data_IF_202494841661
#
_entry.id   IF_202494841661
#
_cell.length_a   1.000
_cell.length_b   1.000
_cell.length_c   1.000
_cell.angle_alpha   90.00
_cell.angle_beta   90.00
_cell.angle_gamma   90.00
#
_symmetry.space_group_name_H-M   'P 1'
#
loop_
_entity.id
_entity.type
_entity.pdbx_description
1 polymer ?
#
# COMPACT_ATOMS: atom_id res chain seq x y z
N UNK A 1 20.41 -11.96 80.78
CA UNK A 1 21.00 -12.02 79.69
C UNK A 1 20.35 -11.65 77.56
N UNK A 2 20.55 -10.86 77.18
CA UNK A 2 21.47 -11.04 76.04
C UNK A 2 20.90 -11.51 74.84
N UNK A 3 20.76 -10.99 73.81
CA UNK A 3 20.67 -11.02 72.06
C UNK A 3 19.13 -10.40 72.28
N UNK A 4 18.88 -9.03 71.48
CA UNK A 4 19.83 -8.22 70.28
C UNK A 4 19.53 -9.10 69.01
N UNK A 5 18.88 -7.84 68.75
CA UNK A 5 19.33 -7.35 67.42
C UNK A 5 18.02 -6.97 66.84
N UNK A 6 18.23 -5.36 66.59
CA UNK A 6 18.03 -4.39 65.42
C UNK A 6 17.22 -5.41 64.16
N UNK A 7 15.49 -4.42 64.20
CA UNK A 7 14.86 -4.04 63.01
C UNK A 7 15.27 -2.32 62.71
N UNK A 8 15.72 -1.68 62.09
CA UNK A 8 16.20 -0.50 61.37
C UNK A 8 14.77 0.15 60.73
N UNK A 9 13.58 0.46 61.31
CA UNK A 9 12.79 1.30 60.08
C UNK A 9 13.45 2.05 58.77
N UNK A 10 13.37 1.49 58.19
CA UNK A 10 13.28 2.46 56.60
C UNK A 10 12.00 3.14 56.01
N UNK A 11 11.83 4.26 56.47
CA UNK A 11 11.10 5.06 55.66
C UNK A 11 10.57 4.96 54.28
N UNK A 12 9.37 4.42 53.83
CA UNK A 12 8.57 4.25 52.24
C UNK A 12 8.60 6.29 52.05
N UNK A 13 9.42 6.35 51.15
CA UNK A 13 9.41 7.08 50.07
C UNK A 13 8.98 6.41 48.71
N UNK A 14 7.66 6.91 48.70
CA UNK A 14 6.75 6.89 47.67
C UNK A 14 7.72 7.35 46.16
N UNK A 15 8.48 6.57 45.55
CA UNK A 15 8.58 6.58 44.02
C UNK A 15 7.53 6.75 43.75
N UNK A 16 6.40 7.98 42.74
CA UNK A 16 6.16 7.95 42.22
C UNK A 16 7.37 7.84 40.86
N UNK A 17 7.10 6.37 40.78
CA UNK A 17 7.41 6.61 38.97
C UNK A 17 6.20 6.80 38.24
N UNK A 18 6.20 8.27 37.64
CA UNK A 18 6.23 8.57 36.27
C UNK A 18 6.52 8.19 35.45
N UNK A 19 5.79 6.44 34.56
CA UNK A 19 5.87 6.31 33.86
C UNK A 19 5.01 6.75 33.09
N UNK A 20 5.73 7.91 32.03
CA UNK A 20 5.59 8.57 30.75
C UNK A 20 4.67 7.71 30.31
N UNK A 21 3.18 7.71 29.65
CA UNK A 21 2.45 7.13 29.32
C UNK A 21 2.95 6.40 27.37
N UNK A 22 2.47 5.56 27.54
CA UNK A 22 3.19 4.52 26.16
C UNK A 22 2.46 4.85 25.04
N UNK A 23 2.01 6.14 24.71
CA UNK A 23 1.14 6.67 23.51
C UNK A 23 1.41 8.08 23.10
N UNK A 24 3.06 7.82 22.90
CA UNK A 24 3.57 8.46 22.26
C UNK A 24 4.02 7.91 21.02
N UNK A 25 2.74 7.91 19.93
CA UNK A 25 2.31 7.42 18.49
C UNK A 25 4.20 8.06 18.02
N UNK A 26 5.23 6.96 17.93
CA UNK A 26 6.38 7.61 17.47
C UNK A 26 6.35 8.07 15.54
N UNK A 27 5.45 9.08 16.03
CA UNK A 27 5.81 9.20 13.76
C UNK A 27 6.88 9.19 13.60
N UNK A 28 7.49 8.21 13.12
CA UNK A 28 8.69 7.36 12.51
C UNK A 28 9.10 8.56 11.12
N UNK A 29 8.47 9.28 10.54
CA UNK A 29 9.05 10.15 9.52
C UNK A 29 8.29 11.91 9.17
N UNK A 30 8.88 12.71 8.67
CA UNK A 30 8.07 13.98 8.59
C UNK A 30 6.91 13.77 7.58
N UNK A 31 7.41 13.38 6.24
CA UNK A 31 6.57 13.33 5.17
C UNK A 31 6.09 12.11 4.97
N UNK A 32 5.00 12.38 3.93
CA UNK A 32 4.67 10.77 2.88
C UNK A 32 5.76 10.68 2.39
N UNK A 33 6.70 11.39 1.71
CA UNK A 33 7.50 10.62 0.82
C UNK A 33 8.67 9.90 1.85
N UNK A 34 9.05 10.71 2.94
CA UNK A 34 9.90 9.85 3.65
C UNK A 34 9.36 8.33 4.27
N UNK A 35 8.26 8.60 4.18
CA UNK A 35 7.28 7.46 5.09
C UNK A 35 7.40 6.01 4.22
N UNK A 36 6.94 6.64 2.79
CA UNK A 36 7.18 6.24 1.56
C UNK A 36 8.83 4.90 1.10
N UNK A 37 9.72 6.27 1.51
CA UNK A 37 10.82 5.35 1.55
C UNK A 37 11.64 4.66 2.03
N UNK A 38 11.06 4.76 3.72
CA UNK A 38 11.12 3.94 4.64
C UNK A 38 10.27 2.40 4.19
N UNK A 39 8.70 2.46 3.98
CA UNK A 39 8.19 1.56 3.80
C UNK A 39 8.78 0.21 2.95
N UNK A 40 9.18 1.22 1.27
CA UNK A 40 9.35 0.56 0.47
C UNK A 40 10.86 0.16 0.54
N UNK A 41 11.48 0.78 1.94
CA UNK A 41 12.86 -0.02 2.04
C UNK A 41 12.81 -1.41 2.98
N UNK A 42 11.39 -1.67 3.86
CA UNK A 42 11.41 -3.13 4.01
C UNK A 42 10.97 -4.47 3.34
N UNK A 43 10.86 -3.98 2.45
CA UNK A 43 10.26 -5.01 1.14
C UNK A 43 11.64 -6.23 1.01
N UNK A 44 11.31 -6.98 0.26
CA UNK A 44 12.32 -7.96 -0.01
C UNK A 44 12.43 -7.67 -1.32
N UNK A 45 13.78 -7.69 -2.16
CA UNK A 45 13.57 -7.42 -3.85
C UNK A 45 14.28 -8.61 -4.61
N UNK A 46 13.85 -9.20 -5.32
CA UNK A 46 14.25 -10.27 -6.04
C UNK A 46 14.06 -9.73 -7.76
N UNK A 47 15.75 -9.88 -7.89
CA UNK A 47 15.49 -9.81 -9.68
C UNK A 47 14.76 -10.83 -9.99
N UNK A 48 13.88 -10.32 -11.41
CA UNK A 48 13.37 -11.25 -12.06
C UNK A 48 13.66 -11.91 -12.67
N UNK A 49 15.20 -12.45 -13.44
CA UNK A 49 15.36 -13.51 -14.06
C UNK A 49 15.55 -14.62 -12.70
N UNK A 50 15.82 -14.10 -11.58
CA UNK A 50 15.29 -15.48 -10.19
C UNK A 50 14.42 -15.90 -10.53
N UNK A 51 13.08 -15.37 -10.46
CA UNK A 51 11.83 -15.39 -10.20
C UNK A 51 11.84 -16.35 -11.25
N UNK A 52 11.78 -16.12 -12.76
CA UNK A 52 11.81 -16.80 -14.13
C UNK A 52 11.78 -17.87 -14.34
N UNK A 53 13.44 -18.54 -13.46
CA UNK A 53 13.57 -19.43 -13.21
C UNK A 53 12.73 -20.42 -12.67
N UNK A 54 12.58 -19.69 -11.30
CA UNK A 54 11.60 -20.67 -10.46
C UNK A 54 9.94 -21.00 -11.08
N UNK A 55 9.50 -20.06 -11.78
CA UNK A 55 8.57 -20.11 -12.45
C UNK A 55 8.67 -21.13 -13.58
N UNK A 56 9.34 -21.10 -13.98
CA UNK A 56 10.17 -22.18 -15.18
C UNK A 56 10.18 -23.73 -14.53
N UNK A 57 10.45 -23.47 -13.29
CA UNK A 57 11.24 -24.99 -12.73
C UNK A 57 9.90 -25.38 -12.17
N UNK A 58 8.56 -24.62 -12.20
CA UNK A 58 6.94 -25.40 -11.51
C UNK A 58 5.75 -24.37 -12.33
N UNK A 59 5.70 -24.60 -13.73
CA UNK A 59 4.95 -23.64 -13.49
C UNK A 59 3.22 -23.83 -13.21
N UNK A 60 3.00 -24.56 -13.24
CA UNK A 60 1.62 -25.03 -12.23
C UNK A 60 1.38 -24.41 -10.80
N UNK A 61 2.22 -24.06 -10.26
CA UNK A 61 2.70 -23.39 -8.91
C UNK A 61 2.56 -22.29 -9.00
N UNK A 62 2.89 -21.55 -10.07
CA UNK A 62 2.94 -19.68 -10.23
C UNK A 62 1.53 -19.40 -10.76
N UNK A 63 1.07 -18.73 -10.18
CA UNK A 63 -0.15 -17.89 -10.60
C UNK A 63 0.02 -16.39 -11.00
N UNK A 64 -0.31 -15.70 -12.15
CA UNK A 64 -0.23 -14.25 -12.06
C UNK A 64 -1.63 -13.79 -11.92
N UNK A 65 -2.11 -13.44 -10.83
CA UNK A 65 -3.48 -12.95 -9.82
C UNK A 65 -3.66 -11.51 -10.08
N UNK A 66 -3.15 -10.74 -10.98
CA UNK A 66 -3.47 -9.19 -11.15
C UNK A 66 -4.83 -8.97 -11.68
N UNK A 67 -5.39 -8.42 -11.33
CA UNK A 67 -6.90 -8.22 -11.56
C UNK A 67 -6.84 -6.86 -12.74
N UNK A 68 -7.82 -7.33 -14.09
CA UNK A 68 -7.80 -6.74 -15.05
C UNK A 68 -8.29 -5.24 -14.78
N UNK A 69 -7.85 -3.95 -15.52
CA UNK A 69 -8.63 -2.90 -15.61
C UNK A 69 -9.65 -2.85 -16.96
N UNK A 70 -10.46 -1.81 -17.03
CA UNK A 70 -11.14 -1.35 -17.85
C UNK A 70 -9.98 -0.23 -18.88
N UNK A 71 -10.04 -1.40 -20.14
CA UNK A 71 -9.80 -1.07 -21.44
C UNK A 71 -8.39 -1.92 -21.49
N UNK A 72 -8.29 -3.15 -20.90
CA UNK A 72 -7.45 -4.31 -21.11
C UNK A 72 -7.91 -5.42 -22.05
N UNK A 73 -7.73 -5.71 -22.54
CA UNK A 73 -7.56 -6.65 -23.95
C UNK A 73 -7.64 -8.36 -22.50
N UNK A 74 -8.60 -9.09 -22.74
CA UNK A 74 -8.18 -10.21 -22.15
C UNK A 74 -9.00 -11.18 -23.04
N UNK A 75 -8.85 -12.95 -22.91
CA UNK A 75 -8.76 -14.02 -23.58
C UNK A 75 -10.13 -14.61 -22.58
N UNK A 76 -11.18 -14.91 -23.11
CA UNK A 76 -12.26 -15.15 -22.13
C UNK A 76 -13.13 -16.73 -22.22
N UNK A 77 -12.45 -17.76 -21.96
CA UNK A 77 -12.29 -18.91 -21.94
C UNK A 77 -13.85 -19.71 -22.65
N UNK A 78 -14.92 -19.00 -21.51
CA UNK A 78 -16.47 -19.49 -21.97
C UNK A 78 -16.54 -18.81 -23.62
N UNK A 79 -16.41 -18.03 -23.87
CA UNK A 79 -16.77 -17.27 -25.15
C UNK A 79 -15.79 -18.38 -26.48
N UNK A 80 -14.24 -18.45 -25.65
CA UNK A 80 -13.60 -19.09 -26.60
C UNK A 80 -13.00 -18.01 -27.37
N UNK A 81 -12.90 -16.80 -26.99
CA UNK A 81 -12.93 -15.49 -27.94
C UNK A 81 -12.30 -14.38 -26.94
N UNK A 82 -11.62 -13.47 -28.15
CA UNK A 82 -10.96 -12.20 -27.14
C UNK A 82 -12.05 -11.56 -27.18
N UNK A 83 -11.30 -10.30 -26.21
CA UNK A 83 -11.89 -8.90 -26.53
C UNK A 83 -11.41 -8.01 -25.41
N UNK A 84 -11.77 -6.94 -25.11
CA UNK A 84 -11.53 -5.40 -24.35
C UNK A 84 -13.04 -5.88 -22.98
N UNK A 85 -12.17 -5.04 -21.84
CA UNK A 85 -13.14 -5.12 -20.62
C UNK A 85 -13.72 -3.32 -20.68
N UNK A 86 -14.70 -3.43 -20.90
CA UNK A 86 -15.48 -2.13 -21.09
C UNK A 86 -16.15 -1.51 -20.08
N UNK A 87 -16.17 -2.45 -19.08
CA UNK A 87 -16.71 -2.14 -17.58
C UNK A 87 -16.66 -3.21 -16.63
N UNK A 88 -16.07 -2.68 -14.91
CA UNK A 88 -16.56 -3.84 -14.32
C UNK A 88 -17.72 -3.25 -12.79
N UNK A 89 -18.35 -4.13 -12.52
CA UNK A 89 -19.33 -4.50 -11.70
C UNK A 89 -19.06 -4.79 -10.95
N UNK A 90 -19.37 -4.51 -9.65
CA UNK A 90 -19.34 -5.03 -8.21
C UNK A 90 -20.79 -4.99 -7.21
N UNK A 91 -20.87 -5.94 -7.03
CA UNK A 91 -22.32 -5.75 -6.19
C UNK A 91 -22.60 -5.85 -5.04
N UNK A 92 -23.52 -6.32 -4.36
CA UNK A 92 -23.74 -5.97 -2.88
C UNK A 92 -22.48 -6.85 -2.09
N UNK A 93 -21.92 -7.45 -2.23
CA UNK A 93 -21.16 -9.09 -1.89
C UNK A 93 -19.70 -8.90 -2.19
N UNK A 94 -20.12 -7.50 -2.48
CA UNK A 94 -18.05 -7.40 -2.97
C UNK A 94 -18.00 -8.21 -4.13
N UNK A 95 -18.92 -8.85 -4.78
CA UNK A 95 -17.92 -9.60 -6.15
C UNK A 95 -18.02 -8.87 -7.48
N UNK A 96 -16.71 -9.04 -7.74
CA UNK A 96 -16.50 -8.48 -9.12
C UNK A 96 -16.90 -9.15 -10.72
N UNK A 97 -17.78 -8.77 -11.28
CA UNK A 97 -18.15 -9.13 -12.66
C UNK A 97 -17.47 -8.31 -13.72
N UNK A 98 -17.09 -8.73 -14.80
CA UNK A 98 -16.36 -8.15 -15.90
C UNK A 98 -17.20 -8.02 -17.22
N UNK A 99 -17.59 -6.77 -17.65
CA UNK A 99 -18.27 -6.78 -18.65
C UNK A 99 -17.34 -6.84 -20.10
N UNK A 100 -17.35 -7.98 -21.15
CA UNK A 100 -15.76 -7.94 -21.89
C UNK A 100 -16.65 -7.64 -23.73
N UNK A 101 -16.21 -6.44 -24.16
CA UNK A 101 -16.88 -7.05 -25.80
C UNK A 101 -15.80 -7.28 -26.18
N UNK A 102 -16.27 -8.63 -26.71
CA UNK A 102 -15.63 -9.48 -27.55
C UNK A 102 -15.16 -9.01 -29.03
N UNK A 103 -14.37 -9.63 -29.76
CA UNK A 103 -13.43 -9.26 -30.82
C UNK A 103 -14.73 -9.15 -32.49
N UNK A 104 -15.53 -10.29 -32.10
CA UNK A 104 -16.85 -10.59 -32.48
C UNK A 104 -18.31 -9.03 -32.62
N UNK A 105 -18.19 -8.27 -31.66
CA UNK A 105 -18.43 -6.96 -30.94
C UNK A 105 -19.97 -7.64 -30.53
N UNK A 106 -19.67 -8.80 -29.77
CA UNK A 106 -20.49 -9.30 -28.67
C UNK A 106 -20.40 -9.03 -27.39
N UNK A 107 -21.18 -8.57 -26.43
CA UNK A 107 -20.69 -8.29 -24.97
C UNK A 107 -21.28 -9.22 -24.18
N UNK A 108 -20.49 -9.77 -23.21
CA UNK A 108 -20.49 -10.74 -22.22
C UNK A 108 -20.09 -10.46 -21.12
N UNK A 109 -20.63 -11.33 -19.85
CA UNK A 109 -20.29 -11.06 -18.48
C UNK A 109 -19.39 -12.40 -17.87
N UNK A 110 -18.09 -12.07 -17.52
CA UNK A 110 -17.71 -12.78 -16.72
C UNK A 110 -16.89 -12.52 -15.55
N UNK A 111 -16.99 -13.91 -14.80
CA UNK A 111 -15.94 -13.68 -13.67
C UNK A 111 -14.63 -13.32 -13.68
N UNK A 112 -13.52 -13.55 -12.61
CA UNK A 112 -12.01 -12.99 -13.03
C UNK A 112 -11.28 -14.11 -13.25
N UNK A 113 -11.96 -15.42 -12.80
CA UNK A 113 -11.17 -16.76 -13.04
C UNK A 113 -11.32 -17.31 -14.42
N UNK A 114 -12.31 -16.40 -15.31
CA UNK A 114 -13.37 -17.06 -16.69
C UNK A 114 -12.08 -16.46 -17.59
N UNK A 115 -11.42 -15.20 -17.28
CA UNK A 115 -10.67 -14.18 -18.40
C UNK A 115 -9.40 -14.39 -17.79
N UNK A 116 -8.33 -14.51 -18.92
CA UNK A 116 -6.68 -14.47 -19.15
C UNK A 116 -6.33 -13.35 -19.55
N UNK A 117 -5.17 -12.65 -19.43
CA UNK A 117 -5.11 -11.47 -19.88
C UNK A 117 -4.13 -11.29 -21.17
N UNK A 118 -4.57 -10.82 -22.20
CA UNK A 118 -3.45 -11.00 -23.12
C UNK A 118 -2.00 -10.90 -23.50
N UNK A 119 -1.56 -10.25 -21.94
CA UNK A 119 -0.33 -9.65 -21.77
C UNK A 119 -0.24 -10.78 -20.44
N UNK A 120 -0.71 -12.20 -20.13
CA UNK A 120 -0.70 -12.87 -19.03
C UNK A 120 0.50 -13.61 -19.09
N UNK A 121 1.51 -13.50 -17.81
CA UNK A 121 2.42 -14.52 -17.94
C UNK A 121 3.60 -13.72 -17.87
N UNK A 122 3.72 -12.28 -18.49
CA UNK A 122 4.99 -11.83 -18.53
C UNK A 122 5.30 -11.10 -17.33
N UNK A 123 6.78 -11.20 -16.86
CA UNK A 123 7.24 -10.84 -16.03
C UNK A 123 7.54 -9.12 -16.10
N UNK A 124 6.98 -8.57 -14.95
CA UNK A 124 7.40 -6.91 -15.23
C UNK A 124 8.36 -6.55 -15.40
N UNK A 125 8.53 -5.23 -16.55
CA UNK A 125 9.50 -4.97 -16.99
C UNK A 125 10.67 -3.99 -16.38
N UNK A 126 9.85 -3.50 -15.15
CA UNK A 126 11.46 -2.91 -14.37
C UNK A 126 12.25 -4.18 -13.75
N UNK A 127 12.08 -5.46 -14.38
CA UNK A 127 13.18 -6.41 -13.91
C UNK A 127 13.49 -6.90 -12.27
N UNK A 128 12.55 -5.93 -11.71
CA UNK A 128 12.75 -6.14 -9.66
C UNK A 128 11.45 -6.31 -9.65
N UNK A 129 11.13 -7.93 -8.66
CA UNK A 129 10.15 -7.93 -7.95
C UNK A 129 10.35 -7.82 -6.55
N UNK A 130 9.16 -7.60 -5.57
CA UNK A 130 8.59 -7.56 -4.61
C UNK A 130 8.02 -8.22 -3.72
N UNK A 131 8.55 -8.66 -3.06
CA UNK A 131 7.51 -9.63 -1.72
C UNK A 131 7.65 -8.56 -0.13
N UNK A 132 6.44 -8.32 0.65
CA UNK A 132 6.43 -7.98 1.67
C UNK A 132 6.80 -8.99 2.78
N UNK A 133 7.74 -8.47 3.76
CA UNK A 133 8.56 -8.60 4.78
C UNK A 133 7.75 -9.02 5.64
N UNK A 134 6.80 -7.83 6.18
CA UNK A 134 5.98 -7.60 7.38
C UNK A 134 4.78 -8.56 7.26
N UNK A 135 4.80 -9.24 8.33
CA UNK A 135 3.11 -10.59 8.61
C UNK A 135 1.57 -9.70 8.23
N UNK A 136 1.67 -8.29 8.98
CA UNK A 136 0.57 -7.68 8.18
C UNK A 136 0.38 -7.66 7.10
N UNK A 137 1.06 -7.08 6.57
CA UNK A 137 0.98 -7.10 4.72
C UNK A 137 0.81 -8.23 3.86
N UNK A 138 1.82 -9.44 4.23
CA UNK A 138 1.65 -11.22 3.53
C UNK A 138 -0.31 -10.99 3.92
N UNK A 139 -0.70 -10.87 5.28
CA UNK A 139 -2.29 -11.13 5.43
C UNK A 139 -3.19 -10.25 4.65
N UNK A 140 -2.76 -9.15 4.52
CA UNK A 140 -3.48 -8.15 3.94
C UNK A 140 -3.76 -8.71 2.24
N UNK A 141 -2.57 -9.36 1.92
CA UNK A 141 -2.43 -10.01 0.41
C UNK A 141 -3.19 -11.23 0.45
N UNK A 142 -3.01 -12.46 1.49
CA UNK A 142 -3.80 -13.21 1.76
C UNK A 142 -5.43 -13.32 1.62
N UNK A 143 -5.79 -12.14 2.80
CA UNK A 143 -7.08 -12.26 3.24
C UNK A 143 -7.58 -11.35 2.97
N UNK A 144 -7.14 -9.56 2.54
CA UNK A 144 -7.60 -8.81 2.95
C UNK A 144 -8.17 -8.26 0.91
N UNK A 145 -8.27 -6.83 0.70
CA UNK A 145 -7.88 -6.65 -0.93
C UNK A 145 -6.96 -6.57 -1.34
N UNK A 146 -5.67 -6.73 -0.81
CA UNK A 146 -4.12 -6.22 -1.10
C UNK A 146 -4.31 -6.66 -2.45
N UNK A 147 -4.26 -7.54 -3.09
CA UNK A 147 -4.09 -8.12 -4.78
C UNK A 147 -4.83 -6.94 -5.46
N UNK A 148 -6.36 -7.04 -5.32
CA UNK A 148 -7.06 -5.78 -5.57
C UNK A 148 -6.59 -4.59 -5.87
N UNK A 149 -6.06 -3.84 -4.45
CA UNK A 149 -5.63 -2.40 -4.40
C UNK A 149 -4.62 -2.52 -5.17
N UNK A 150 -3.59 -3.27 -5.02
CA UNK A 150 -2.32 -3.56 -5.74
C UNK A 150 -2.75 -3.34 -7.88
N UNK A 151 -3.59 -4.24 -7.52
CA UNK A 151 -4.22 -4.46 -9.33
C UNK A 151 -4.18 -2.63 -9.72
N UNK A 152 -5.20 -2.22 -8.51
CA UNK A 152 -5.82 -0.51 -9.59
C UNK A 152 -4.69 0.35 -9.63
N UNK A 153 -3.66 0.10 -8.42
CA UNK A 153 -2.59 0.30 -8.75
C UNK A 153 -1.62 0.99 -9.96
N UNK A 154 -1.88 -0.49 -10.72
CA UNK A 154 -1.31 -0.57 -12.04
C UNK A 154 0.12 -1.91 -11.49
N UNK A 155 -0.05 -2.47 -10.48
CA UNK A 155 1.17 -3.40 -10.24
C UNK A 155 0.48 -4.74 -10.77
N UNK A 156 1.90 -5.49 -11.54
CA UNK A 156 1.81 -7.06 -11.65
C UNK A 156 1.68 -7.86 -10.50
N UNK A 157 0.66 -8.45 -9.79
CA UNK A 157 0.92 -9.39 -8.91
C UNK A 157 1.36 -10.67 -9.33
N UNK A 158 2.12 -11.52 -8.80
CA UNK A 158 1.50 -12.88 -8.95
C UNK A 158 1.72 -13.85 -7.04
N UNK A 159 1.28 -15.15 -7.56
CA UNK A 159 0.93 -16.14 -6.36
C UNK A 159 1.54 -17.33 -6.32
N UNK A 160 2.44 -17.67 -5.38
CA UNK A 160 2.99 -19.00 -5.59
C UNK A 160 2.71 -19.75 -4.09
N UNK A 161 1.98 -21.30 -4.04
CA UNK A 161 1.41 -21.45 -2.78
C UNK A 161 2.52 -22.14 -1.79
N UNK A 162 3.98 -22.03 -2.49
CA UNK A 162 5.09 -22.04 -1.38
C UNK A 162 5.53 -21.14 -1.17
N UNK A 163 5.41 -19.69 -1.83
CA UNK A 163 6.23 -18.67 -1.95
C UNK A 163 6.13 -17.38 -1.24
N UNK A 164 4.17 -17.46 -1.32
CA UNK A 164 3.42 -16.38 -1.71
C UNK A 164 3.43 -15.45 -2.21
N UNK A 165 3.25 -14.02 -2.12
CA UNK A 165 3.27 -12.90 -3.13
C UNK A 165 4.10 -12.56 -3.55
N UNK A 166 4.19 -12.29 -4.64
CA UNK A 166 5.24 -11.04 -5.32
C UNK A 166 4.47 -10.20 -6.27
N UNK A 167 5.49 -9.08 -5.73
CA UNK A 167 4.25 -8.04 -7.13
C UNK A 167 5.80 -7.13 -7.89
N UNK A 168 5.39 -6.25 -9.10
CA UNK A 168 6.45 -5.23 -9.49
C UNK A 168 5.36 -4.55 -10.10
N UNK A 169 6.56 -3.77 -10.89
CA UNK A 169 6.05 -2.21 -11.70
C UNK A 169 6.37 -2.53 -13.30
N UNK A 170 5.14 -2.24 -13.87
CA UNK A 170 5.41 -3.20 -15.88
C UNK A 170 5.54 -1.17 -16.36
N UNK A 171 6.27 -0.73 -16.39
CA UNK A 171 6.46 0.75 -16.49
C UNK A 171 7.68 1.36 -16.43
N UNK A 172 8.18 2.42 -17.45
CA UNK A 172 9.32 2.60 -17.63
C UNK A 172 9.55 4.22 -17.78
N UNK A 173 10.32 5.16 -17.37
CA UNK A 173 10.71 6.40 -17.79
C UNK A 173 10.01 7.39 -16.81
N UNK A 174 9.25 6.82 -15.62
CA UNK A 174 8.79 8.33 -14.93
C UNK A 174 8.79 7.61 -13.09
N UNK A 175 8.88 8.92 -12.38
CA UNK A 175 8.92 8.58 -11.10
C UNK A 175 7.84 7.78 -10.42
N UNK A 176 8.80 6.57 -9.99
CA UNK A 176 7.79 5.15 -9.51
C UNK A 176 7.45 5.55 -8.06
N UNK A 177 8.38 6.86 -7.43
CA UNK A 177 7.41 6.96 -5.87
C UNK A 177 6.15 8.06 -5.96
N UNK A 178 6.03 8.70 -7.03
CA UNK A 178 5.17 9.47 -7.37
C UNK A 178 4.03 8.39 -8.07
N UNK A 179 4.26 7.85 -8.49
CA UNK A 179 3.15 6.55 -9.54
C UNK A 179 3.19 5.56 -9.06
N UNK A 180 3.31 4.73 -8.31
CA UNK A 180 3.58 3.98 -7.02
C UNK A 180 3.49 3.35 -6.22
N UNK A 181 4.46 3.67 -5.36
CA UNK A 181 5.31 3.75 -4.22
C UNK A 181 4.04 4.76 -3.00
N UNK A 182 4.26 5.88 -3.53
CA UNK A 182 2.89 6.79 -2.94
C UNK A 182 1.59 6.51 -2.41
N UNK A 183 0.61 6.35 -3.86
CA UNK A 183 -0.19 5.60 -3.91
C UNK A 183 -0.47 4.37 -3.11
N UNK A 184 0.61 2.86 -3.14
CA UNK A 184 0.84 1.97 -2.21
C UNK A 184 0.26 2.12 -0.58
N UNK A 185 1.40 3.00 -0.36
CA UNK A 185 1.80 3.79 1.04
C UNK A 185 0.01 4.55 1.34
N UNK A 186 -0.50 4.91 0.52
CA UNK A 186 -1.46 5.95 1.24
C UNK A 186 -2.77 4.64 1.08
N UNK A 187 -2.68 3.83 0.32
CA UNK A 187 -3.98 2.53 -0.17
C UNK A 187 -3.54 1.55 1.01
N UNK A 188 -2.47 1.42 1.57
CA UNK A 188 -2.23 0.90 2.68
C UNK A 188 -3.09 1.16 4.27
N UNK A 189 -3.07 2.25 4.05
CA UNK A 189 -3.46 3.19 5.16
C UNK A 189 -2.50 3.34 6.43
N UNK A 190 -1.04 3.87 5.93
CA UNK A 190 -0.21 3.59 7.01
C UNK A 190 -0.23 4.95 7.01
N UNK A 191 0.12 5.44 8.72
CA UNK A 191 -0.03 6.73 8.97
C UNK A 191 1.73 6.86 9.87
N UNK A 192 2.94 6.83 9.54
CA UNK A 192 3.89 6.69 9.73
C UNK A 192 4.75 8.24 9.69
N UNK A 193 3.98 8.58 8.71
CA UNK A 193 4.17 10.49 8.65
C UNK A 193 3.45 11.12 9.66
N UNK A 194 3.91 12.77 9.86
CA UNK A 194 3.24 13.18 10.40
C UNK A 194 2.27 14.19 9.72
N UNK A 195 1.02 14.10 10.59
CA UNK A 195 0.30 15.08 9.35
C UNK A 195 0.18 16.48 9.62
N UNK A 196 0.59 17.07 10.80
CA UNK A 196 1.28 18.70 10.42
C UNK A 196 2.87 18.76 9.60
N UNK A 197 3.68 18.23 9.73
CA UNK A 197 4.64 18.04 8.96
C UNK A 197 4.31 18.04 7.43
N UNK A 198 3.79 16.92 7.23
CA UNK A 198 3.07 16.86 5.63
C UNK A 198 2.60 18.06 5.44
N UNK A 199 1.45 18.90 5.93
CA UNK A 199 0.40 19.95 5.72
C UNK A 199 1.41 20.85 5.69
N UNK A 200 2.12 21.58 6.58
CA UNK A 200 3.06 22.43 6.15
C UNK A 200 4.10 22.09 4.85
N UNK A 201 5.00 21.05 4.59
CA UNK A 201 5.01 21.20 3.50
C UNK A 201 4.46 21.46 1.55
N UNK A 202 3.10 20.36 2.24
CA UNK A 202 2.88 21.13 1.05
C UNK A 202 2.42 22.28 1.03
N UNK A 203 1.72 23.25 1.85
CA UNK A 203 1.79 24.50 1.84
C UNK A 203 2.49 25.25 1.60
N UNK A 204 3.93 25.37 2.03
CA UNK A 204 4.99 25.98 1.38
C UNK A 204 5.68 25.68 0.18
N UNK A 205 5.42 24.17 -0.41
CA UNK A 205 5.29 24.26 -2.18
C UNK A 205 4.35 24.80 -3.06
N UNK A 206 3.08 25.09 -2.10
CA UNK A 206 2.11 26.07 -3.40
C UNK A 206 2.46 27.42 -2.98
N UNK A 207 3.36 28.12 -2.17
CA UNK A 207 3.83 29.43 -1.76
C UNK A 207 3.16 29.83 -0.60
N UNK A 208 1.51 29.37 -0.08
CA UNK A 208 1.27 29.67 1.01
C UNK A 208 1.92 30.08 2.33
N UNK A 209 1.40 30.73 2.88
CA UNK A 209 1.90 31.87 4.45
C UNK A 209 0.72 31.41 5.18
N UNK A 210 1.48 31.45 6.69
CA UNK A 210 0.79 31.63 7.76
C UNK A 210 0.67 32.64 8.21
N UNK A 211 -0.83 33.37 8.66
CA UNK A 211 -0.94 34.50 9.04
C UNK A 211 -2.28 33.62 10.90
N UNK A 212 -1.62 34.59 11.46
CA UNK A 212 -3.21 34.64 13.00
C UNK A 212 -4.11 35.19 12.35
N UNK A 213 -5.60 34.54 13.10
CA UNK A 213 -6.80 35.12 12.74
C UNK A 213 -7.02 34.49 14.30
N UNK A 214 -7.49 35.64 15.38
CA UNK A 214 -8.04 35.62 16.45
C UNK A 214 -7.02 34.91 17.54
N UNK A 215 -7.52 33.70 17.48
CA UNK A 215 -6.83 32.67 18.91
C UNK A 215 -6.07 31.74 17.37
N UNK A 216 -6.30 31.39 16.21
CA UNK A 216 -5.98 30.21 15.57
C UNK A 216 -5.14 31.22 14.22
N UNK A 217 -4.23 30.09 13.70
CA UNK A 217 -3.09 30.12 13.05
C UNK A 217 -3.62 29.37 11.10
N UNK A 218 -3.83 30.48 10.69
CA UNK A 218 -4.11 29.86 8.76
C UNK A 218 -2.82 29.86 8.03
N UNK A 219 -3.17 28.98 6.89
CA UNK A 219 -2.65 28.69 6.00
C UNK A 219 -3.85 30.07 4.76
N UNK A 220 -2.48 30.59 3.98
CA UNK A 220 -2.95 32.02 3.11
C UNK A 220 -2.81 31.75 2.07
N UNK A 221 -3.15 32.37 0.47
CA UNK A 221 -2.93 32.43 -0.66
C UNK A 221 -3.80 34.35 -0.27
N UNK A 222 -1.90 34.92 -0.23
CA UNK A 222 -2.67 36.59 -0.15
C UNK A 222 -3.33 37.07 1.10
N UNK A 223 -4.62 37.31 0.78
CA UNK A 223 -6.03 37.60 1.92
C UNK A 223 -6.46 36.12 1.62
N UNK A 224 -6.65 35.38 1.33
CA UNK A 224 -7.87 34.16 1.31
C UNK A 224 -7.43 33.08 2.55
N UNK A 225 -8.17 32.96 2.82
CA UNK A 225 -7.80 31.84 4.02
C UNK A 225 -8.13 30.39 3.12
N UNK A 226 -6.77 29.58 2.82
CA UNK A 226 -6.97 28.09 3.12
C UNK A 226 -7.69 27.22 3.71
N UNK A 227 -6.52 26.88 4.89
CA UNK A 227 -7.11 25.89 6.00
C UNK A 227 -6.42 26.20 6.63
N UNK A 228 -6.75 25.58 8.00
CA UNK A 228 -6.54 26.22 9.58
C UNK A 228 -4.69 25.27 9.74
N UNK A 229 -3.87 25.62 10.58
CA UNK A 229 -2.83 25.03 10.18
C UNK A 229 -2.81 23.83 11.63
N UNK A 230 -2.64 22.50 11.13
CA UNK A 230 -2.23 21.61 12.10
C UNK A 230 -1.07 21.71 12.97
N UNK A 231 -1.23 21.16 14.22
CA UNK A 231 -0.57 21.16 14.97
C UNK A 231 -0.23 19.65 15.56
N UNK A 232 1.34 19.55 15.81
CA UNK A 232 1.57 18.29 16.34
C UNK A 232 0.84 18.17 18.18
N UNK A 233 0.77 17.18 18.04
CA UNK A 233 0.01 16.93 19.50
C UNK A 233 0.74 16.63 20.97
#
# INVERSE_FOLDING_TARGET
MLHNKNIKRRSNEARHFNAEPHWLIIMKHETIKDATYAFVNEFNAFPDGMIKKLISADPDEWRDVTMPSVGVRVYCFNANDSGEITNILEDEDETKTYEVELDTGRKIKCKFDELEMEDYGSLPMWGTMWQFSDSCDNWWMEEGDGVEAMSELGFKVWCSEEFGYFFGIDGAGFDFYEAYWIPLYKARGLKWHSEAAEQKYQMECKGYTIRKIGASEYWMDGDKVIEGVIKDE
#
